data_IF_548149448643
#
_entry.id   IF_548149448643
#
_cell.length_a   1.000
_cell.length_b   1.000
_cell.length_c   1.000
_cell.angle_alpha   90.00
_cell.angle_beta   90.00
_cell.angle_gamma   90.00
#
_symmetry.space_group_name_H-M   'P 1'
#
loop_
_entity.id
_entity.type
_entity.pdbx_description
1 polymer ?
#
# COMPACT_ATOMS: atom_id res chain seq x y z
N UNK A 1 14.90 4.04 -34.99
CA UNK A 1 14.08 3.38 -34.15
C UNK A 1 13.11 3.05 -34.60
N UNK A 2 12.00 2.16 -33.81
CA UNK A 2 11.07 2.07 -34.87
C UNK A 2 9.95 2.85 -34.61
N UNK A 3 9.99 3.33 -33.31
CA UNK A 3 9.22 4.88 -33.09
C UNK A 3 9.75 6.20 -33.37
N UNK A 4 9.09 6.79 -34.00
CA UNK A 4 10.11 8.61 -34.00
C UNK A 4 9.85 9.19 -32.81
N UNK A 5 10.79 9.88 -32.42
CA UNK A 5 11.07 10.31 -31.25
C UNK A 5 10.31 11.56 -30.72
N UNK A 6 9.50 11.89 -31.46
CA UNK A 6 8.62 12.58 -31.14
C UNK A 6 7.45 12.12 -30.67
N UNK A 7 7.07 10.93 -30.51
CA UNK A 7 6.21 10.12 -29.81
C UNK A 7 6.53 9.27 -28.79
N UNK A 8 7.92 9.43 -28.16
CA UNK A 8 8.40 8.81 -26.87
C UNK A 8 7.29 9.60 -26.01
N UNK A 9 7.54 10.39 -25.56
CA UNK A 9 6.99 11.38 -24.89
C UNK A 9 5.65 11.04 -24.49
N UNK A 10 5.06 10.81 -25.37
CA UNK A 10 3.35 10.15 -25.30
C UNK A 10 3.41 9.29 -25.21
N UNK A 11 4.39 8.24 -25.86
CA UNK A 11 4.19 6.72 -24.49
C UNK A 11 4.42 6.99 -23.29
N UNK A 12 5.37 7.82 -22.65
CA UNK A 12 5.99 8.46 -21.41
C UNK A 12 4.20 8.57 -20.67
N UNK A 13 3.96 9.43 -20.72
CA UNK A 13 2.48 10.23 -20.52
C UNK A 13 1.47 9.05 -20.24
N UNK A 14 1.14 7.86 -21.16
CA UNK A 14 0.15 7.20 -21.34
C UNK A 14 0.54 5.88 -20.37
N UNK A 15 2.41 5.67 -20.29
CA UNK A 15 2.09 4.99 -18.98
C UNK A 15 2.42 5.78 -17.68
N UNK A 16 2.72 6.37 -17.50
CA UNK A 16 2.29 7.72 -16.56
C UNK A 16 1.08 8.02 -15.66
N UNK A 17 0.24 7.96 -16.41
CA UNK A 17 -1.52 8.10 -16.35
C UNK A 17 -1.72 7.05 -15.74
N UNK A 18 -1.93 5.78 -16.62
CA UNK A 18 -2.20 4.35 -16.69
C UNK A 18 -1.62 3.96 -14.87
N UNK A 19 0.11 4.13 -14.37
CA UNK A 19 0.20 4.10 -13.01
C UNK A 19 -0.09 4.58 -12.26
N UNK A 20 -0.46 6.04 -12.48
CA UNK A 20 -1.73 6.62 -11.51
C UNK A 20 -2.81 6.71 -11.08
N UNK A 21 -3.40 5.97 -12.12
CA UNK A 21 -5.04 5.68 -12.41
C UNK A 21 -4.76 4.22 -11.48
N UNK A 22 -4.09 3.61 -12.03
CA UNK A 22 -4.02 2.18 -11.25
C UNK A 22 -4.45 0.76 -12.23
N UNK A 23 -4.19 -0.11 -11.78
CA UNK A 23 -4.97 -1.39 -12.79
C UNK A 23 -5.83 -2.20 -11.45
N UNK A 24 -5.44 -2.50 -10.17
CA UNK A 24 -6.02 -3.02 -9.36
C UNK A 24 -6.23 -2.30 -8.28
N UNK A 25 -7.99 -2.64 -8.68
CA UNK A 25 -8.62 -1.56 -7.73
C UNK A 25 -8.59 0.22 -7.37
N UNK A 26 -8.17 0.35 -8.65
CA UNK A 26 -7.61 2.04 -8.90
C UNK A 26 -7.22 2.62 -7.86
N UNK A 27 -5.69 1.93 -7.10
CA UNK A 27 -4.63 2.34 -6.27
C UNK A 27 -3.39 2.33 -7.18
N UNK A 28 -2.44 3.84 -7.55
CA UNK A 28 -1.25 3.99 -7.77
C UNK A 28 -0.47 2.88 -7.97
N UNK A 29 0.17 2.69 -9.05
CA UNK A 29 0.88 1.31 -9.11
C UNK A 29 2.73 2.18 -8.90
N UNK A 30 3.16 1.59 -7.78
CA UNK A 30 4.64 1.82 -7.56
C UNK A 30 5.50 0.58 -7.70
N UNK A 31 7.09 0.92 -8.19
CA UNK A 31 8.08 0.08 -8.11
C UNK A 31 7.98 -0.40 -9.83
N UNK A 32 7.14 0.03 -10.80
CA UNK A 32 7.92 -0.08 -12.03
C UNK A 32 8.72 0.99 -12.50
N UNK A 33 9.36 -0.31 -13.49
CA UNK A 33 10.18 0.16 -14.74
C UNK A 33 9.86 0.16 -16.12
N UNK A 34 9.61 1.05 -16.68
CA UNK A 34 9.27 0.65 -18.33
C UNK A 34 10.59 1.04 -19.15
N UNK A 35 10.74 0.23 -20.05
CA UNK A 35 11.79 0.38 -21.01
C UNK A 35 10.98 0.23 -22.41
N UNK A 36 11.10 0.94 -23.50
CA UNK A 36 10.58 1.22 -24.92
C UNK A 36 11.57 0.93 -25.77
N UNK A 37 11.62 -0.15 -26.05
CA UNK A 37 12.87 -0.86 -26.76
C UNK A 37 12.30 -0.91 -28.74
N UNK A 38 10.96 -1.27 -28.90
CA UNK A 38 10.02 -1.39 -30.09
C UNK A 38 8.55 -1.33 -30.25
N UNK A 39 8.31 -0.95 -31.25
CA UNK A 39 6.84 -0.20 -31.53
C UNK A 39 6.79 -0.23 -33.15
N UNK A 40 5.59 0.32 -34.05
CA UNK A 40 5.41 0.32 -34.91
C UNK A 40 4.88 1.61 -35.42
N UNK A 41 4.64 2.26 -36.73
CA UNK A 41 4.60 3.60 -36.94
C UNK A 41 4.01 4.10 -38.30
N UNK A 42 2.96 4.25 -38.73
CA UNK A 42 2.04 4.38 -39.96
C UNK A 42 2.13 6.07 -40.03
N UNK A 43 2.02 6.53 -41.19
CA UNK A 43 2.06 8.04 -40.79
C UNK A 43 0.47 8.83 -40.89
N UNK A 44 -0.91 7.54 -41.57
CA UNK A 44 -2.15 7.42 -41.27
C UNK A 44 -2.59 7.41 -40.18
N UNK A 45 -2.12 6.18 -39.61
CA UNK A 45 -2.28 5.84 -37.79
C UNK A 45 -2.36 6.40 -36.67
N UNK A 46 -1.01 6.83 -36.94
CA UNK A 46 0.37 7.30 -35.94
C UNK A 46 0.19 8.58 -35.47
N UNK A 47 -0.08 8.83 -34.50
CA UNK A 47 -0.13 10.80 -33.71
C UNK A 47 0.16 10.44 -32.11
N UNK A 48 0.25 11.65 -31.60
CA UNK A 48 0.41 11.88 -30.17
C UNK A 48 -0.86 11.08 -29.19
N UNK A 49 -1.76 10.95 -29.74
CA UNK A 49 -3.15 10.27 -28.34
C UNK A 49 -2.78 8.91 -28.87
N UNK A 50 -2.55 8.34 -30.10
CA UNK A 50 -2.75 7.18 -30.00
C UNK A 50 -1.46 6.26 -29.85
N UNK A 51 -0.39 6.82 -29.58
CA UNK A 51 0.87 6.19 -29.28
C UNK A 51 0.71 6.59 -27.22
N UNK A 52 0.11 7.83 -26.85
CA UNK A 52 -0.30 7.91 -25.39
C UNK A 52 -1.40 6.27 -24.77
N UNK A 53 -1.99 6.18 -26.08
CA UNK A 53 -3.41 5.09 -25.55
C UNK A 53 -2.63 3.51 -25.29
N UNK A 54 -1.67 4.04 -26.19
CA UNK A 54 -0.99 2.67 -26.55
C UNK A 54 -0.02 2.06 -25.51
N UNK A 55 0.84 2.98 -24.67
CA UNK A 55 0.79 3.12 -23.59
C UNK A 55 0.58 2.60 -22.50
N UNK A 56 -0.66 3.28 -22.25
CA UNK A 56 -1.37 3.23 -21.00
C UNK A 56 -2.24 1.38 -21.14
N UNK A 57 -2.30 0.91 -22.44
CA UNK A 57 -3.09 -0.52 -22.82
C UNK A 57 -1.64 -1.07 -22.74
N UNK A 58 -0.29 -0.79 -23.27
CA UNK A 58 0.79 -1.97 -22.43
C UNK A 58 0.58 -1.75 -21.15
N UNK A 59 1.00 -0.73 -20.72
CA UNK A 59 1.14 -1.21 -18.90
C UNK A 59 0.19 -1.57 -18.20
N UNK A 60 -1.31 -1.41 -18.37
CA UNK A 60 -2.19 -2.37 -17.97
C UNK A 60 -2.28 -3.84 -18.26
N UNK A 61 -1.58 -4.01 -19.62
CA UNK A 61 -1.48 -5.51 -19.60
C UNK A 61 -0.34 -6.49 -19.41
N UNK A 62 0.93 -5.51 -19.25
CA UNK A 62 2.31 -6.00 -18.51
C UNK A 62 1.87 -6.41 -17.08
N UNK A 63 0.95 -5.07 -16.32
CA UNK A 63 0.81 -5.58 -14.80
C UNK A 63 -0.17 -6.72 -14.96
N UNK A 64 -0.80 -6.70 -15.77
CA UNK A 64 -1.72 -8.35 -15.14
C UNK A 64 -1.23 -9.69 -15.59
N UNK A 65 0.16 -9.56 -16.40
CA UNK A 65 1.15 -10.43 -16.83
C UNK A 65 2.00 -10.71 -15.72
N UNK A 66 2.40 -9.61 -14.69
CA UNK A 66 3.59 -9.46 -14.34
C UNK A 66 3.20 -9.62 -12.38
N UNK A 67 1.48 -9.62 -12.32
CA UNK A 67 1.27 -10.18 -11.02
C UNK A 67 1.40 -9.58 -10.06
N UNK A 68 0.47 -8.13 -10.34
CA UNK A 68 0.38 -6.95 -9.41
C UNK A 68 0.20 -7.57 -8.21
N UNK A 69 0.63 -6.99 -7.07
CA UNK A 69 0.00 -6.99 -5.49
C UNK A 69 -0.48 -5.69 -4.89
N UNK A 70 -1.61 -5.58 -4.22
CA UNK A 70 -1.60 -4.37 -3.63
C UNK A 70 -1.08 -4.46 -1.88
N UNK A 71 -0.88 -3.41 -2.20
CA UNK A 71 0.03 -3.06 -0.99
C UNK A 71 -0.86 -2.21 0.33
N UNK A 72 -0.84 -2.34 1.81
CA UNK A 72 -1.30 -1.67 2.64
C UNK A 72 0.08 -0.91 3.60
N UNK A 73 -0.16 0.13 4.14
CA UNK A 73 0.07 0.66 4.90
C UNK A 73 0.36 0.29 5.93
N UNK A 74 1.76 -0.04 6.54
CA UNK A 74 2.18 -0.27 8.25
C UNK A 74 2.37 0.59 8.93
N UNK A 75 1.84 0.10 10.11
CA UNK A 75 2.14 1.47 10.80
C UNK A 75 3.00 1.47 12.38
N UNK A 76 4.07 1.85 13.18
CA UNK A 76 5.32 1.48 13.62
C UNK A 76 4.19 1.33 14.76
N UNK A 77 3.55 1.23 15.85
CA UNK A 77 2.46 1.47 17.24
C UNK A 77 3.63 1.03 18.63
N UNK A 78 3.57 1.95 19.38
CA UNK A 78 4.29 1.97 20.74
C UNK A 78 3.23 1.92 21.48
N UNK A 79 3.06 1.46 22.51
CA UNK A 79 2.10 1.31 23.36
C UNK A 79 2.46 1.11 24.90
N UNK A 80 2.35 1.93 25.64
CA UNK A 80 2.87 2.55 26.94
C UNK A 80 1.51 2.23 27.97
N UNK A 81 1.84 1.23 28.79
CA UNK A 81 1.03 0.76 29.93
C UNK A 81 1.45 0.23 31.09
N UNK A 82 0.53 0.01 31.93
CA UNK A 82 0.96 -0.60 33.55
C UNK A 82 1.32 -2.31 33.34
N UNK A 83 2.04 -3.19 34.09
CA UNK A 83 1.87 -4.22 33.86
C UNK A 83 0.58 -4.99 33.45
N UNK A 84 0.33 -4.86 34.12
CA UNK A 84 -1.73 -5.44 34.76
C UNK A 84 -2.31 -5.76 33.20
N UNK A 85 -2.03 -4.47 32.87
CA UNK A 85 -2.64 -4.19 31.50
C UNK A 85 -2.06 -4.62 29.67
N UNK A 86 -1.09 -5.45 29.88
CA UNK A 86 0.34 -5.60 28.87
C UNK A 86 -0.84 -6.76 28.40
N UNK A 87 -1.66 -7.88 28.91
CA UNK A 87 -2.28 -8.71 27.75
C UNK A 87 -3.26 -8.45 27.26
N UNK A 88 -4.11 -7.45 27.60
CA UNK A 88 -5.25 -7.10 26.80
C UNK A 88 -4.95 -6.36 25.45
N UNK A 89 -3.68 -5.86 26.15
CA UNK A 89 -3.15 -4.39 24.94
C UNK A 89 -2.44 -5.46 23.99
N UNK A 90 -1.68 -6.92 24.16
CA UNK A 90 -1.03 -7.45 23.41
C UNK A 90 -2.25 -8.44 22.42
N UNK A 91 -3.20 -8.68 22.91
CA UNK A 91 -4.52 -9.39 22.85
C UNK A 91 -5.05 -8.60 21.57
N UNK A 92 -5.74 -7.61 21.81
CA UNK A 92 -6.04 -6.33 20.80
C UNK A 92 -4.96 -6.00 19.58
N UNK A 93 -4.02 -5.75 19.40
CA UNK A 93 -2.46 -5.64 18.47
C UNK A 93 -3.01 -7.08 17.61
N UNK A 94 -3.05 -8.32 18.02
CA UNK A 94 -3.08 -9.56 17.44
C UNK A 94 -4.26 -9.60 16.68
N UNK A 95 -5.37 -9.15 17.52
CA UNK A 95 -6.56 -9.26 16.74
C UNK A 95 -6.21 -7.99 15.49
N UNK A 96 -5.78 -7.45 15.17
CA UNK A 96 -5.24 -6.39 14.53
C UNK A 96 -4.67 -6.40 13.72
N UNK A 97 -4.43 -7.83 13.50
CA UNK A 97 -2.88 -8.45 12.86
C UNK A 97 -1.76 -7.91 12.81
N UNK A 98 -1.67 -7.57 14.14
CA UNK A 98 -0.56 -6.72 14.39
C UNK A 98 0.55 -7.60 14.47
N UNK A 99 1.54 -7.49 14.34
CA UNK A 99 3.06 -8.54 14.73
C UNK A 99 3.90 -7.72 15.45
N UNK A 100 4.09 -8.45 16.97
CA UNK A 100 4.88 -7.62 18.38
C UNK A 100 5.92 -7.94 18.01
N UNK A 101 6.84 -6.71 18.07
CA UNK A 101 8.23 -6.59 17.47
C UNK A 101 9.08 -6.64 18.77
N UNK A 102 8.44 -6.49 19.79
CA UNK A 102 9.25 -5.65 21.22
C UNK A 102 8.30 -5.62 22.48
N UNK A 103 8.89 -6.18 23.90
CA UNK A 103 8.08 -5.48 24.60
C UNK A 103 9.21 -5.49 25.34
N UNK A 104 9.36 -3.93 26.24
CA UNK A 104 10.73 -3.40 27.30
C UNK A 104 9.88 -3.09 28.25
N UNK A 105 10.63 -3.39 29.56
CA UNK A 105 10.31 -2.78 30.92
C UNK A 105 10.45 -0.85 31.35
N UNK A 106 10.11 -0.42 32.01
CA UNK A 106 10.07 1.21 32.06
C UNK A 106 9.65 1.31 33.14
N UNK A 107 10.50 2.48 33.87
CA UNK A 107 10.62 2.82 35.36
C UNK A 107 8.10 3.06 35.61
N UNK A 108 8.00 3.48 34.31
CA UNK A 108 6.44 3.73 34.65
C UNK A 108 5.21 2.71 34.35
N UNK A 109 6.12 0.97 33.83
CA UNK A 109 5.61 0.33 33.31
C UNK A 109 6.10 -0.41 32.24
N UNK A 110 4.80 -1.19 31.41
CA UNK A 110 5.51 -1.90 29.98
C UNK A 110 5.24 -0.76 29.12
N UNK A 111 6.60 -0.87 28.08
CA UNK A 111 6.45 -1.04 26.30
C UNK A 111 6.23 -1.72 25.89
N UNK A 112 4.95 -2.01 24.82
CA UNK A 112 4.75 -3.07 23.82
C UNK A 112 5.44 -2.06 22.48
N UNK A 113 5.79 -2.75 21.28
CA UNK A 113 6.43 -2.06 20.14
C UNK A 113 5.78 -3.15 19.06
N UNK A 114 4.98 -2.71 18.08
CA UNK A 114 3.96 -3.94 17.40
C UNK A 114 4.17 -2.83 15.73
N UNK A 115 3.75 -3.93 14.69
CA UNK A 115 3.64 -3.98 13.33
C UNK A 115 2.59 -3.67 12.99
N UNK A 116 1.62 -2.92 12.65
CA UNK A 116 -0.24 -2.83 12.25
C UNK A 116 -0.30 -2.60 10.84
N UNK A 117 -1.55 -3.27 10.45
CA UNK A 117 -1.59 -2.24 9.44
C UNK A 117 -3.25 -0.98 9.83
N UNK A 118 -2.67 -0.14 9.15
CA UNK A 118 -2.81 1.03 9.11
C UNK A 118 -4.55 1.06 9.15
N UNK A 119 -4.84 0.11 8.22
CA UNK A 119 -6.93 -0.16 8.18
C UNK A 119 -7.08 -0.81 9.43
N UNK A 120 -5.88 -1.55 10.38
CA UNK A 120 -6.87 -1.76 11.72
C UNK A 120 -6.91 -1.24 13.09
N UNK A 121 -6.04 -0.33 12.46
CA UNK A 121 -6.11 1.37 13.26
C UNK A 121 -7.37 1.95 13.88
N UNK A 122 -8.26 2.12 12.86
CA UNK A 122 -9.42 2.73 13.50
C UNK A 122 -10.21 2.31 14.82
N UNK A 123 -10.20 3.45 15.30
CA UNK A 123 -10.92 3.11 16.88
C UNK A 123 -9.75 2.83 17.51
N UNK A 124 -8.63 2.96 17.75
CA UNK A 124 -7.35 2.34 18.46
C UNK A 124 -7.55 3.05 19.73
N UNK A 125 -7.54 4.64 19.88
CA UNK A 125 -7.51 5.36 20.88
C UNK A 125 -8.70 5.10 21.68
N UNK A 126 -9.99 5.32 21.32
CA UNK A 126 -10.96 4.57 22.05
C UNK A 126 -10.87 3.18 22.77
N UNK A 127 -10.58 2.39 22.04
CA UNK A 127 -10.14 0.48 22.56
C UNK A 127 -9.06 0.70 23.74
N UNK A 128 -8.08 1.30 23.10
CA UNK A 128 -7.06 0.94 24.14
C UNK A 128 -7.11 1.91 25.48
N UNK A 129 -8.17 3.20 25.43
CA UNK A 129 -8.28 3.96 26.45
C UNK A 129 -9.10 2.87 27.65
N UNK A 130 -10.07 2.85 26.52
CA UNK A 130 -11.21 1.75 27.85
C UNK A 130 -11.01 0.38 27.68
N UNK A 131 -9.91 -0.24 27.46
CA UNK A 131 -9.56 -1.39 27.71
C UNK A 131 -8.53 -1.54 29.22
N UNK A 132 -7.86 -0.14 29.48
CA UNK A 132 -7.11 -0.05 30.52
C UNK A 132 -7.19 1.30 30.99
N UNK A 133 -8.46 1.56 30.88
CA UNK A 133 -9.15 2.85 31.66
C UNK A 133 -8.46 4.14 31.83
N UNK A 134 -7.27 4.32 31.04
CA UNK A 134 -7.00 5.84 30.34
C UNK A 134 -5.52 5.49 30.82
N UNK A 135 -5.22 4.66 31.12
CA UNK A 135 -3.85 4.03 32.03
C UNK A 135 -2.74 4.05 30.51
N UNK A 136 -3.30 3.66 29.23
CA UNK A 136 -2.20 3.38 28.37
C UNK A 136 -2.31 4.42 27.47
N UNK A 137 -0.94 4.71 27.21
CA UNK A 137 -0.98 5.68 25.71
C UNK A 137 -0.14 5.17 24.76
N UNK A 138 -0.23 5.62 23.47
CA UNK A 138 0.23 5.18 22.62
C UNK A 138 0.74 6.15 21.63
N UNK A 139 1.92 5.76 20.56
CA UNK A 139 2.00 6.69 19.37
C UNK A 139 2.22 5.60 18.17
N UNK A 140 1.85 6.24 16.96
CA UNK A 140 1.96 5.51 15.72
C UNK A 140 2.84 6.20 14.97
N UNK A 141 3.24 6.15 14.11
CA UNK A 141 3.69 6.48 13.06
C UNK A 141 4.06 5.59 11.70
N UNK A 142 4.46 6.07 10.65
CA UNK A 142 4.22 5.09 9.44
C UNK A 142 5.31 4.61 9.06
N UNK A 143 5.59 2.83 8.99
CA UNK A 143 6.70 2.42 8.99
C UNK A 143 6.79 1.82 7.49
N UNK A 144 6.45 1.04 6.61
CA UNK A 144 6.13 0.86 5.06
C UNK A 144 4.83 0.29 4.82
N UNK A 145 5.00 0.08 3.64
CA UNK A 145 4.01 -0.29 2.67
C UNK A 145 4.79 -1.99 2.78
N UNK A 146 3.23 -2.84 2.88
CA UNK A 146 3.42 -4.31 2.92
C UNK A 146 2.04 -4.76 2.21
N UNK A 147 2.30 -6.15 1.52
CA UNK A 147 1.58 -6.81 0.80
C UNK A 147 0.18 -6.77 0.92
N UNK A 148 -0.79 -6.90 1.14
CA UNK A 148 -2.39 -6.95 2.13
C UNK A 148 -2.65 -8.98 1.54
N UNK A 149 -2.76 -9.34 2.88
CA UNK A 149 -3.46 -11.22 2.69
C UNK A 149 -4.16 -10.84 1.43
N UNK A 150 -4.22 -12.24 0.48
CA UNK A 150 -5.12 -12.04 -0.18
C UNK A 150 -6.32 -11.95 -0.09
N UNK A 151 -6.89 -12.26 1.37
CA UNK A 151 -8.74 -12.07 1.62
C UNK A 151 -8.72 -10.35 1.87
N UNK A 152 -7.80 -9.90 2.65
CA UNK A 152 -7.91 -8.40 2.74
C UNK A 152 -7.74 -7.89 1.22
N UNK A 153 -6.78 -8.12 0.44
CA UNK A 153 -6.81 -7.41 -1.22
C UNK A 153 -8.22 -7.56 -1.75
N UNK A 154 -9.01 -8.97 -2.10
CA UNK A 154 -10.04 -9.60 -2.19
C UNK A 154 -11.40 -8.41 -1.91
N UNK A 155 -11.67 -8.24 -0.70
CA UNK A 155 -12.34 -7.40 -0.12
C UNK A 155 -12.29 -6.16 -0.50
N UNK A 156 -10.86 -5.67 -0.27
CA UNK A 156 -10.70 -3.42 -1.43
C UNK A 156 -10.96 -4.01 -2.81
N UNK A 157 -10.48 -5.05 -3.39
CA UNK A 157 -11.10 -5.48 -4.75
C UNK A 157 -12.58 -4.90 -5.13
N UNK A 158 -13.05 -5.68 -4.34
CA UNK A 158 -14.46 -6.08 -4.35
C UNK A 158 -15.53 -4.82 -4.39
N UNK A 159 -15.04 -4.13 -3.42
CA UNK A 159 -15.32 -2.71 -2.80
C UNK A 159 -15.20 -1.70 -3.81
N UNK A 160 -14.21 -1.21 -4.83
CA UNK A 160 -13.52 -0.27 -5.47
C UNK A 160 -13.54 -0.77 -7.24
N UNK A 161 -13.94 -2.34 -7.38
CA UNK A 161 -14.32 -2.66 -8.44
C UNK A 161 -15.53 -2.62 -9.47
#
# INVERSE_FOLDING_TARGET
GAVPKDYIPAVEKGIAEQMKNGVVAGYPLLGLKATLYDGSFHDVDSNEMAFKVAGSLATKKLVDQGGAVLLEPTMKVEVVMPEENMGDVVGDLNRRRGIILGMDDISSGKVVTAEVPLAEMFGYATDVRSSTQGRATFTMEFLKYSEAPPNVAQEIIARNG
#
